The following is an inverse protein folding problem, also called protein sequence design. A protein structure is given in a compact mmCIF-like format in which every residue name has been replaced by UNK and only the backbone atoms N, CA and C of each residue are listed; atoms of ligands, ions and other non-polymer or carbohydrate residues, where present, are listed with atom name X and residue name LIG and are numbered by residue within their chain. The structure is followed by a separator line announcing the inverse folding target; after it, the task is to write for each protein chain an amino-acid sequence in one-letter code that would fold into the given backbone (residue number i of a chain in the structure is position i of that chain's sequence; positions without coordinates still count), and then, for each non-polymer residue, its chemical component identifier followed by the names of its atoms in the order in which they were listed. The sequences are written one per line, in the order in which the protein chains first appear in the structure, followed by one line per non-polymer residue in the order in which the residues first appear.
data_IF_628866403643
#
_entry.id   IF_628866403643
#
_cell.length_a   1.000
_cell.length_b   1.000
_cell.length_c   1.000
_cell.angle_alpha   90.00
_cell.angle_beta   90.00
_cell.angle_gamma   90.00
#
_symmetry.space_group_name_H-M   'P 1'
#
loop_
_entity.id
_entity.type
_entity.pdbx_description
1 polymer ?
#
# COMPACT_ATOMS: atom_id res chain seq x y z
N UNK A 1 32.78 -15.20 6.90
CA UNK A 1 33.23 -14.68 5.56
C UNK A 1 34.79 -15.11 5.23
N UNK A 2 35.34 -15.24 4.00
CA UNK A 2 36.66 -15.48 3.62
C UNK A 2 37.82 -14.59 3.36
N UNK A 3 39.12 -14.59 3.27
CA UNK A 3 39.63 -14.14 3.72
C UNK A 3 40.94 -14.74 2.63
N UNK A 4 41.68 -13.50 2.02
CA UNK A 4 43.05 -13.98 0.77
C UNK A 4 43.84 -14.47 0.89
N UNK A 5 44.50 -15.50 0.91
CA UNK A 5 46.11 -16.26 1.01
C UNK A 5 47.03 -14.89 0.69
N UNK A 6 47.81 -14.68 1.79
CA UNK A 6 48.75 -13.53 1.17
C UNK A 6 50.21 -14.27 2.14
N UNK A 7 51.00 -14.67 1.34
CA UNK A 7 52.55 -15.31 2.23
C UNK A 7 53.21 -14.49 2.33
N UNK A 8 53.31 -13.45 1.91
CA UNK A 8 53.55 -11.81 2.61
C UNK A 8 53.42 -11.92 4.09
N UNK A 9 52.23 -11.85 4.37
CA UNK A 9 51.87 -11.73 6.30
C UNK A 9 51.84 -13.21 6.62
N UNK A 10 52.65 -14.49 6.49
CA UNK A 10 52.77 -15.45 6.60
C UNK A 10 51.27 -16.50 6.63
N UNK A 11 50.26 -16.12 5.63
CA UNK A 11 49.00 -16.77 5.60
C UNK A 11 48.92 -17.58 4.53
N UNK A 12 49.30 -18.83 4.63
CA UNK A 12 49.57 -19.86 3.22
C UNK A 12 48.13 -20.71 3.36
N UNK A 13 46.91 -20.40 4.34
CA UNK A 13 45.86 -21.46 4.20
C UNK A 13 44.99 -20.03 4.03
N UNK A 14 43.54 -20.33 3.16
CA UNK A 14 42.51 -19.13 3.20
C UNK A 14 41.83 -19.17 4.41
N UNK A 15 42.23 -17.99 5.08
CA UNK A 15 41.21 -17.84 6.90
C UNK A 15 39.89 -17.72 6.27
N UNK A 16 39.02 -18.06 7.19
CA UNK A 16 38.04 -17.86 7.77
C UNK A 16 37.40 -16.64 9.04
N UNK A 17 36.64 -16.06 8.96
CA UNK A 17 36.22 -14.90 9.42
C UNK A 17 35.32 -15.02 9.63
N UNK A 18 34.55 -15.20 11.15
CA UNK A 18 33.46 -15.04 12.13
C UNK A 18 32.99 -13.95 12.35
N UNK A 19 31.84 -13.08 11.42
CA UNK A 19 31.01 -11.62 11.69
C UNK A 19 30.24 -11.48 12.41
N UNK A 20 29.24 -10.79 13.25
CA UNK A 20 28.39 -11.12 13.89
C UNK A 20 27.99 -9.17 14.25
N UNK A 21 27.07 -8.90 13.98
CA UNK A 21 26.15 -7.57 13.85
C UNK A 21 25.09 -7.66 14.41
N UNK A 22 24.37 -6.94 15.79
CA UNK A 22 23.18 -6.95 16.22
C UNK A 22 22.76 -5.51 16.40
N UNK A 23 21.44 -5.26 15.62
CA UNK A 23 21.21 -3.84 16.13
C UNK A 23 20.40 -3.74 17.64
N UNK A 24 20.50 -2.66 17.85
CA UNK A 24 19.79 -2.38 19.18
C UNK A 24 18.57 -2.24 19.34
N UNK A 25 17.50 -3.28 20.12
CA UNK A 25 16.90 -3.61 20.12
C UNK A 25 15.72 -2.23 20.60
N UNK A 26 14.62 -2.09 20.06
CA UNK A 26 13.36 -1.12 20.48
C UNK A 26 12.61 -1.78 22.35
N UNK A 27 12.67 -1.03 23.27
CA UNK A 27 11.82 -1.96 24.54
C UNK A 27 10.64 -1.88 24.02
N UNK A 28 10.18 -3.39 24.62
CA UNK A 28 8.69 -3.38 24.76
C UNK A 28 7.78 -2.10 24.84
N UNK A 29 7.84 -1.63 25.70
CA UNK A 29 7.57 0.16 26.27
C UNK A 29 7.15 0.92 25.10
N UNK A 30 8.52 0.88 24.40
CA UNK A 30 8.73 2.07 23.54
C UNK A 30 7.81 1.56 22.26
N UNK A 31 7.53 0.31 21.84
CA UNK A 31 7.11 -0.77 20.53
C UNK A 31 5.23 -0.37 20.62
N UNK A 32 5.04 -0.50 22.45
CA UNK A 32 3.96 0.11 22.80
C UNK A 32 3.10 1.34 22.09
N UNK A 33 4.10 1.55 22.53
CA UNK A 33 3.57 3.43 21.84
C UNK A 33 4.01 3.62 20.14
N UNK A 34 5.18 3.01 19.81
CA UNK A 34 5.10 3.43 18.52
C UNK A 34 3.41 2.84 17.88
N UNK A 35 3.42 1.41 18.20
CA UNK A 35 2.25 0.77 17.74
C UNK A 35 0.79 2.14 18.25
N UNK A 36 0.65 2.16 19.02
CA UNK A 36 -0.21 3.67 18.95
C UNK A 36 -0.34 4.63 18.35
N UNK A 37 0.62 5.21 18.47
CA UNK A 37 1.12 6.24 17.27
C UNK A 37 0.43 5.76 15.46
N UNK A 38 1.38 4.71 15.12
CA UNK A 38 0.97 4.02 13.84
C UNK A 38 -0.61 3.43 13.85
N UNK A 39 -1.55 3.20 14.77
CA UNK A 39 -2.55 2.88 14.87
C UNK A 39 -3.13 3.83 14.79
N UNK A 40 -2.78 5.45 15.10
CA UNK A 40 -4.06 6.62 14.90
C UNK A 40 -3.90 7.03 13.58
N UNK A 41 -2.92 6.51 12.51
CA UNK A 41 -2.75 6.89 11.09
C UNK A 41 -3.20 5.76 10.50
N UNK A 42 -4.33 6.22 9.86
CA UNK A 42 -5.08 5.04 8.72
C UNK A 42 -4.09 4.44 7.17
N UNK A 43 -3.55 5.42 6.52
CA UNK A 43 -2.54 5.21 5.97
C UNK A 43 -1.60 4.35 6.52
N UNK A 44 -0.94 4.04 7.54
CA UNK A 44 0.16 3.58 8.17
C UNK A 44 -0.42 2.38 8.41
N UNK A 45 -1.33 1.88 8.93
CA UNK A 45 -2.21 0.81 9.39
C UNK A 45 -2.36 0.41 7.84
N UNK A 46 -3.27 0.76 7.27
CA UNK A 46 -4.01 0.19 5.98
C UNK A 46 -2.02 -0.55 5.16
N UNK A 47 -1.12 -0.04 4.86
CA UNK A 47 -0.37 -0.70 4.23
C UNK A 47 0.48 -1.23 5.26
N UNK A 48 0.87 -0.83 6.36
CA UNK A 48 1.55 -2.18 7.28
C UNK A 48 0.80 -3.74 7.60
N UNK A 49 -0.99 -3.28 6.89
CA UNK A 49 -1.51 -4.71 7.25
C UNK A 49 -1.20 -5.11 6.50
N UNK A 50 -1.53 -4.84 5.03
CA UNK A 50 -1.19 -5.01 3.98
C UNK A 50 -0.10 -5.76 3.00
N UNK A 51 0.93 -5.36 4.12
CA UNK A 51 2.63 -6.13 3.90
C UNK A 51 3.25 -4.85 3.38
N UNK A 52 3.15 -3.78 3.23
CA UNK A 52 3.70 -2.53 2.57
C UNK A 52 4.38 -2.01 3.62
N UNK A 53 5.37 -1.56 3.26
CA UNK A 53 6.00 -0.52 3.90
C UNK A 53 5.79 0.96 3.82
N UNK A 54 5.57 1.99 4.81
CA UNK A 54 5.34 3.27 4.39
C UNK A 54 6.71 4.23 4.38
N UNK A 55 6.77 4.64 3.34
CA UNK A 55 7.82 5.82 3.07
C UNK A 55 7.95 6.77 3.95
N UNK A 56 7.07 7.02 5.01
CA UNK A 56 7.30 8.50 6.13
C UNK A 56 7.24 7.01 7.97
N UNK A 57 7.42 6.18 7.38
CA UNK A 57 7.44 5.54 8.87
C UNK A 57 8.16 5.58 10.00
N UNK A 58 9.43 6.39 9.57
CA UNK A 58 10.02 6.73 10.44
C UNK A 58 9.93 7.61 11.45
N UNK A 59 9.27 8.62 10.91
CA UNK A 59 8.53 10.12 11.45
C UNK A 59 7.81 9.90 12.41
N UNK A 60 7.33 8.67 12.49
CA UNK A 60 6.18 8.35 13.92
C UNK A 60 7.46 7.97 14.85
N UNK A 61 8.64 7.37 14.69
CA UNK A 61 9.50 6.97 15.76
C UNK A 61 10.44 8.57 15.75
N UNK A 62 10.63 9.45 15.35
CA UNK A 62 10.99 10.39 15.41
C UNK A 62 10.60 11.51 16.56
N UNK A 63 9.04 11.37 16.63
CA UNK A 63 8.51 11.73 17.46
C UNK A 63 8.42 11.25 18.91
N UNK A 64 9.20 10.38 18.95
CA UNK A 64 9.22 9.85 20.22
C UNK A 64 11.31 9.46 20.57
N UNK A 65 12.10 10.58 20.24
CA UNK A 65 13.45 10.27 19.67
C UNK A 65 14.26 8.96 19.13
N UNK A 66 12.96 7.98 18.79
CA UNK A 66 13.81 6.39 18.65
C UNK A 66 13.77 6.38 16.85
N UNK A 67 14.43 5.30 16.67
CA UNK A 67 14.69 5.61 14.94
C UNK A 67 14.57 3.96 14.53
N UNK A 68 13.53 3.80 13.77
CA UNK A 68 13.45 2.68 13.05
C UNK A 68 14.85 2.03 12.58
N UNK A 69 15.29 2.85 11.43
CA UNK A 69 16.59 2.97 10.68
C UNK A 69 17.46 2.98 11.88
N UNK A 70 18.64 2.54 11.51
CA UNK A 70 20.34 2.72 12.32
C UNK A 70 20.57 4.23 11.77
N UNK A 71 20.91 5.24 12.73
CA UNK A 71 21.22 6.48 12.38
C UNK A 71 23.11 6.64 12.87
N UNK A 72 23.27 5.93 13.88
CA UNK A 72 24.85 5.94 14.31
C UNK A 72 24.96 4.72 14.48
N UNK A 73 26.54 4.59 14.81
CA UNK A 73 27.02 3.33 15.68
C UNK A 73 26.84 2.68 16.91
N UNK A 74 26.16 3.77 17.57
CA UNK A 74 24.80 3.60 18.98
C UNK A 74 23.33 2.58 18.65
N UNK A 75 23.35 2.52 17.50
CA UNK A 75 22.11 1.78 17.12
C UNK A 75 22.67 0.57 16.61
N UNK A 76 24.17 0.15 16.95
CA UNK A 76 24.32 -0.84 16.80
C UNK A 76 24.63 -1.60 18.21
N UNK A 77 24.44 -2.63 18.74
CA UNK A 77 24.88 -2.98 20.33
C UNK A 77 26.10 -4.11 19.63
N UNK A 78 25.92 -5.09 18.99
CA UNK A 78 27.77 -5.35 18.76
C UNK A 78 27.49 -5.04 17.02
N UNK A 79 28.99 -5.19 17.03
CA UNK A 79 29.61 -5.17 15.93
C UNK A 79 31.18 -5.46 15.96
N UNK A 80 30.99 -6.95 15.59
CA UNK A 80 32.49 -8.02 16.12
C UNK A 80 32.50 -8.74 14.61
N UNK A 81 34.18 -8.75 14.16
CA UNK A 81 34.88 -9.87 13.42
C UNK A 81 36.48 -10.25 13.93
N UNK A 82 35.97 -11.40 13.52
CA UNK A 82 37.41 -12.13 14.13
C UNK A 82 38.60 -12.02 13.09
N UNK A 83 38.53 -10.64 12.28
CA UNK A 83 39.60 -10.97 11.54
C UNK A 83 40.79 -9.88 11.89
N UNK A 84 42.30 -10.34 11.87
CA UNK A 84 43.16 -8.90 12.30
C UNK A 84 43.19 -7.56 11.70
N UNK A 85 41.84 -6.84 11.26
CA UNK A 85 42.02 -5.95 10.94
C UNK A 85 41.17 -5.46 12.50
N UNK A 86 41.90 -4.00 12.52
CA UNK A 86 41.46 -2.95 13.84
C UNK A 86 40.33 -1.92 13.42
N UNK A 87 40.59 -2.40 12.33
CA UNK A 87 38.80 -1.12 12.08
C UNK A 87 37.47 -1.04 12.15
N UNK A 88 36.25 -0.49 12.79
CA UNK A 88 35.07 -1.16 12.85
C UNK A 88 34.29 0.26 12.29
N UNK A 89 33.80 -0.42 10.90
CA UNK A 89 33.74 -1.20 10.63
C UNK A 89 34.65 -1.77 9.44
N UNK A 90 35.14 -2.98 9.81
CA UNK A 90 36.49 -3.63 9.00
C UNK A 90 35.33 -3.70 7.04
N UNK A 91 36.31 -4.50 6.23
CA UNK A 91 35.93 -5.04 5.02
C UNK A 91 34.54 -5.64 5.11
N UNK A 92 35.06 -6.75 5.99
CA UNK A 92 34.29 -7.55 6.47
C UNK A 92 33.02 -7.11 7.47
N UNK A 93 32.78 -6.57 8.25
CA UNK A 93 31.55 -6.24 8.85
C UNK A 93 30.68 -5.35 7.54
N UNK A 94 31.74 -4.48 6.53
CA UNK A 94 30.99 -3.20 5.71
C UNK A 94 30.27 -4.57 4.56
N UNK A 95 31.23 -5.69 4.24
CA UNK A 95 29.82 -6.74 3.48
C UNK A 95 28.81 -7.48 3.99
N UNK A 96 28.95 -7.52 5.02
CA UNK A 96 27.55 -8.13 6.33
C UNK A 96 26.42 -6.51 6.08
N UNK A 97 26.90 -5.37 6.20
CA UNK A 97 26.16 -4.17 5.96
C UNK A 97 25.54 -4.55 4.93
N UNK A 98 26.39 -4.74 3.63
CA UNK A 98 25.91 -4.65 2.44
C UNK A 98 24.58 -5.81 1.63
N UNK A 99 24.67 -7.47 2.80
CA UNK A 99 23.99 -8.23 2.68
C UNK A 99 22.75 -7.62 3.04
N UNK A 100 22.97 -7.26 4.45
CA UNK A 100 21.82 -7.06 5.04
C UNK A 100 21.33 -6.16 4.56
N UNK A 101 21.36 -4.84 3.70
CA UNK A 101 20.77 -3.97 3.47
C UNK A 101 20.64 -4.55 1.87
N UNK A 102 20.75 -5.65 1.03
CA UNK A 102 19.72 -6.19 0.10
C UNK A 102 18.37 -7.11 0.33
N UNK A 103 18.78 -7.68 2.04
CA UNK A 103 17.73 -8.17 2.70
C UNK A 103 16.90 -7.48 3.27
N UNK A 104 16.94 -5.93 3.46
CA UNK A 104 15.77 -5.25 3.47
C UNK A 104 15.20 -4.59 2.48
N UNK A 105 16.04 -4.96 1.53
CA UNK A 105 15.44 -3.78 0.09
C UNK A 105 14.44 -5.24 -0.74
N UNK A 106 15.42 -6.40 -0.16
CA UNK A 106 13.88 -7.71 -0.50
C UNK A 106 12.48 -7.59 0.22
N UNK A 107 12.69 -7.97 1.55
CA UNK A 107 11.97 -7.67 2.83
C UNK A 107 12.52 -6.70 3.89
N UNK A 108 11.61 -5.09 4.19
CA UNK A 108 11.73 -4.33 4.80
C UNK A 108 11.12 -4.71 5.93
N UNK A 109 9.83 -5.44 6.30
CA UNK A 109 9.66 -5.94 7.45
C UNK A 109 10.70 -6.75 8.27
N UNK A 110 11.71 -7.36 7.47
CA UNK A 110 13.03 -7.75 8.45
C UNK A 110 13.65 -6.95 9.50
N UNK A 111 13.23 -5.27 9.57
CA UNK A 111 14.09 -4.44 10.19
C UNK A 111 13.11 -4.47 11.24
N UNK A 112 11.47 -4.48 11.48
CA UNK A 112 10.88 -4.95 12.97
C UNK A 112 11.59 -6.01 13.68
N UNK A 113 11.93 -7.23 12.64
CA UNK A 113 12.69 -8.34 13.94
C UNK A 113 13.55 -7.74 14.39
N UNK A 114 14.52 -7.19 13.58
CA UNK A 114 16.01 -7.06 14.07
C UNK A 114 15.96 -6.21 15.23
N UNK A 115 14.69 -5.05 15.29
CA UNK A 115 14.09 -4.23 16.21
C UNK A 115 13.97 -4.70 16.70
N UNK A 116 13.57 -5.90 17.53
CA UNK A 116 12.80 -6.84 18.73
C UNK A 116 11.33 -6.88 18.95
N UNK A 117 10.62 -6.70 17.27
CA UNK A 117 9.19 -6.65 17.38
C UNK A 117 8.91 -7.91 16.11
N UNK A 118 8.51 -9.22 16.47
CA UNK A 118 8.50 -10.18 14.87
C UNK A 118 6.95 -9.63 14.31
N UNK A 119 7.28 -9.61 12.95
CA UNK A 119 6.09 -9.65 11.87
C UNK A 119 4.07 -10.25 12.83
N UNK A 120 3.94 -10.93 12.81
CA UNK A 120 3.24 -11.67 13.54
C UNK A 120 2.45 -10.76 14.78
N UNK A 121 3.34 -10.55 15.56
CA UNK A 121 3.16 -9.65 16.67
C UNK A 121 3.01 -8.37 16.39
N UNK A 122 3.49 -7.24 15.63
CA UNK A 122 3.20 -6.63 14.84
C UNK A 122 1.79 -6.39 14.14
N UNK A 123 1.41 -7.23 13.46
CA UNK A 123 0.22 -7.30 12.65
C UNK A 123 -1.14 -7.58 13.71
N UNK A 124 -0.70 -8.34 14.53
CA UNK A 124 -1.81 -8.44 15.65
C UNK A 124 -1.79 -7.11 16.46
N UNK A 125 -0.84 -6.71 17.12
CA UNK A 125 -1.08 -5.37 17.87
C UNK A 125 -1.52 -4.10 16.84
N UNK A 126 -1.49 -3.88 15.64
CA UNK A 126 -2.01 -3.25 14.60
C UNK A 126 -3.26 -3.83 14.52
N UNK A 127 -3.95 -5.03 14.55
CA UNK A 127 -5.22 -5.34 14.23
C UNK A 127 -6.02 -5.05 15.20
N UNK A 128 -5.42 -5.70 16.55
CA UNK A 128 -5.88 -4.83 17.79
C UNK A 128 -6.67 -3.47 17.95
N UNK A 129 -6.07 -2.52 17.10
CA UNK A 129 -6.00 -1.34 17.56
C UNK A 129 -7.43 -0.59 16.55
N UNK A 130 -8.26 0.75 17.00
CA UNK A 130 -9.27 0.91 16.57
C UNK A 130 -9.11 1.02 15.16
N UNK A 131 -8.54 1.73 14.16
CA UNK A 131 -8.61 1.65 13.20
C UNK A 131 -8.43 0.21 12.47
N UNK A 132 -7.10 -0.53 12.88
CA UNK A 132 -6.82 -1.78 12.33
C UNK A 132 -8.18 -2.58 12.63
N UNK A 133 -8.83 -2.54 14.04
CA UNK A 133 -10.18 -3.39 13.90
C UNK A 133 -11.31 -3.28 12.67
N UNK A 134 -11.34 -2.05 12.26
CA UNK A 134 -12.34 -1.23 11.48
C UNK A 134 -12.12 -1.93 10.41
N UNK A 135 -10.48 -1.97 9.90
CA UNK A 135 -9.96 -2.15 8.24
C UNK A 135 -10.23 -3.61 8.34
N UNK A 136 -9.81 -4.81 9.69
CA UNK A 136 -9.82 -6.41 9.30
C UNK A 136 -11.13 -6.39 9.53
N UNK A 137 -12.25 -5.92 9.87
CA UNK A 137 -13.53 -6.37 9.35
C UNK A 137 -14.27 -6.19 8.14
N UNK A 138 -13.55 -4.82 7.03
CA UNK A 138 -14.14 -4.78 6.04
C UNK A 138 -13.40 -6.05 4.77
N UNK A 139 -11.83 -6.40 5.32
CA UNK A 139 -10.93 -7.08 4.35
C UNK A 139 -11.62 -8.54 5.09
N UNK A 140 -12.25 -8.89 5.92
CA UNK A 140 -12.83 -10.39 6.04
C UNK A 140 -14.10 -10.37 5.62
N UNK A 141 -14.91 -9.19 5.18
CA UNK A 141 -16.27 -9.09 4.53
C UNK A 141 -16.05 -9.23 2.80
N UNK A 142 -14.38 -9.58 2.45
CA UNK A 142 -14.48 -9.52 1.15
C UNK A 142 -13.70 -10.75 0.45
N UNK A 143 -13.50 -11.60 1.45
CA UNK A 143 -13.68 -13.04 0.96
C UNK A 143 -14.89 -13.73 1.09
N UNK A 144 -15.51 -13.29 0.11
CA UNK A 144 -16.44 -13.94 -0.59
C UNK A 144 -15.53 -14.46 -1.41
N UNK A 145 -16.15 -16.26 -1.52
CA UNK A 145 -15.52 -17.13 -2.36
C UNK A 145 -15.60 -17.02 -3.79
N UNK A 146 -14.73 -16.28 -4.14
CA UNK A 146 -14.65 -16.35 -6.09
C UNK A 146 -15.34 -17.30 -6.42
N UNK A 147 -16.61 -17.71 -7.00
CA UNK A 147 -17.14 -18.98 -7.66
C UNK A 147 -16.68 -18.74 -8.87
N UNK A 148 -16.19 -19.54 -9.50
CA UNK A 148 -15.74 -19.66 -11.14
C UNK A 148 -16.28 -19.77 -12.00
N UNK A 149 -16.88 -18.83 -12.92
CA UNK A 149 -17.71 -18.40 -13.80
C UNK A 149 -16.67 -19.40 -14.72
N UNK A 150 -18.39 -20.91 -14.82
CA UNK A 150 -18.25 -21.52 -16.33
C UNK A 150 -18.23 -20.77 -17.35
N UNK A 151 -18.40 -19.58 -17.78
CA UNK A 151 -18.44 -18.90 -19.04
C UNK A 151 -18.34 -17.32 -19.03
N UNK A 152 -17.54 -16.87 -19.79
CA UNK A 152 -17.14 -15.05 -20.01
C UNK A 152 -18.38 -14.48 -20.54
N UNK A 153 -19.76 -15.01 -20.77
CA UNK A 153 -20.89 -14.56 -21.27
C UNK A 153 -22.09 -14.52 -20.46
N UNK A 154 -23.21 -13.92 -19.68
CA UNK A 154 -23.67 -14.22 -19.46
C UNK A 154 -25.01 -14.57 -20.64
N UNK A 155 -25.14 -16.26 -19.64
CA UNK A 155 -26.18 -16.99 -20.80
C UNK A 155 -27.53 -16.95 -20.02
N UNK A 156 -28.38 -16.69 -21.22
CA UNK A 156 -30.08 -16.38 -20.86
C UNK A 156 -29.99 -18.17 -19.75
N UNK A 157 -30.95 -17.64 -18.55
CA UNK A 157 -31.36 -18.75 -18.13
C UNK A 157 -32.74 -18.68 -18.05
N UNK A 158 -33.38 -20.43 -18.07
CA UNK A 158 -34.96 -20.69 -18.54
C UNK A 158 -35.53 -20.10 -17.44
N UNK A 159 -36.62 -19.39 -17.33
CA UNK A 159 -37.40 -18.83 -15.70
C UNK A 159 -37.75 -20.14 -15.74
N UNK A 160 -37.76 -20.26 -14.39
CA UNK A 160 -38.96 -21.49 -13.77
C UNK A 160 -40.52 -21.63 -13.80
N UNK A 161 -41.04 -19.97 -14.42
CA UNK A 161 -42.32 -20.40 -14.34
C UNK A 161 -42.47 -18.90 -16.01
N UNK A 162 -43.37 -19.43 -16.85
CA UNK A 162 -44.08 -18.49 -17.46
C UNK A 162 -44.10 -17.05 -17.10
N UNK A 163 -43.90 -15.82 -17.56
CA UNK A 163 -43.78 -14.89 -16.86
C UNK A 163 -44.86 -14.66 -16.97
N UNK A 164 -45.74 -13.53 -16.01
CA UNK A 164 -47.73 -13.03 -16.35
C UNK A 164 -47.08 -11.93 -17.15
N UNK A 165 -47.51 -11.53 -18.32
CA UNK A 165 -47.70 -10.68 -19.26
C UNK A 165 -48.03 -9.16 -18.93
N UNK A 166 -49.18 -9.48 -18.21
CA UNK A 166 -49.33 -8.53 -17.71
C UNK A 166 -48.41 -7.86 -16.45
N UNK A 167 -48.03 -8.36 -15.83
CA UNK A 167 -46.87 -8.26 -14.80
C UNK A 167 -45.75 -7.62 -15.62
N UNK A 168 -45.07 -8.55 -16.83
CA UNK A 168 -44.06 -7.94 -17.33
C UNK A 168 -44.63 -6.33 -18.19
N UNK A 169 -45.89 -6.16 -18.75
CA UNK A 169 -45.79 -5.07 -18.92
C UNK A 169 -46.52 -3.60 -18.20
N UNK A 170 -47.01 -3.94 -16.77
CA UNK A 170 -47.47 -2.87 -16.03
C UNK A 170 -46.49 -3.05 -14.81
N UNK A 171 -45.61 -3.88 -14.78
CA UNK A 171 -44.98 -3.91 -13.26
C UNK A 171 -45.38 -4.83 -12.28
N UNK A 172 -44.73 -5.40 -11.63
CA UNK A 172 -45.43 -5.52 -9.98
C UNK A 172 -45.51 -4.91 -9.68
N UNK A 173 -44.63 -3.58 -9.40
CA UNK A 173 -44.39 -2.63 -8.47
C UNK A 173 -44.76 -1.20 -9.40
N UNK A 174 -45.45 -0.40 -9.21
CA UNK A 174 -45.67 0.91 -10.07
C UNK A 174 -44.39 1.25 -9.51
N UNK A 175 -43.76 1.85 -11.18
CA UNK A 175 -42.40 2.79 -10.73
C UNK A 175 -43.12 4.17 -9.93
N UNK A 176 -42.24 4.90 -9.24
CA UNK A 176 -42.50 6.29 -8.97
C UNK A 176 -42.66 6.98 -10.15
N UNK A 177 -44.33 7.62 -10.25
CA UNK A 177 -44.70 8.44 -10.73
C UNK A 177 -43.87 10.08 -11.21
N UNK A 178 -43.04 10.12 -10.08
CA UNK A 178 -42.04 11.23 -10.05
C UNK A 178 -40.75 10.48 -10.13
N UNK A 179 -40.41 10.43 -11.59
CA UNK A 179 -38.71 10.86 -11.61
C UNK A 179 -38.01 11.59 -10.89
N UNK A 180 -37.19 11.59 -9.91
CA UNK A 180 -36.37 12.56 -9.46
C UNK A 180 -35.97 13.23 -10.34
N UNK A 181 -35.43 14.07 -10.55
CA UNK A 181 -34.84 15.07 -11.64
C UNK A 181 -33.25 14.72 -11.16
N UNK A 182 -32.77 13.88 -12.12
CA UNK A 182 -30.85 14.05 -11.70
C UNK A 182 -30.36 15.46 -11.58
N UNK A 183 -29.45 15.14 -10.30
CA UNK A 183 -29.39 16.83 -9.81
C UNK A 183 -28.23 16.98 -10.51
N UNK A 184 -27.90 17.90 -11.46
CA UNK A 184 -27.24 18.28 -12.67
C UNK A 184 -26.02 17.84 -11.81
N UNK A 185 -24.48 17.75 -12.61
CA UNK A 185 -23.23 17.63 -11.73
C UNK A 185 -22.59 19.06 -11.82
N UNK A 186 -22.51 19.29 -10.46
CA UNK A 186 -21.20 20.71 -10.30
C UNK A 186 -20.75 21.21 -11.11
N UNK A 187 -19.87 20.43 -12.05
CA UNK A 187 -18.97 20.84 -13.30
C UNK A 187 -20.02 20.60 -14.64
N UNK A 188 -19.70 21.59 -15.07
CA UNK A 188 -20.78 20.83 -16.95
C UNK A 188 -18.97 20.25 -17.76
N UNK A 189 -19.73 19.10 -18.11
CA UNK A 189 -18.58 18.36 -18.64
C UNK A 189 -17.95 17.66 -18.48
N UNK A 190 -18.26 17.19 -17.18
CA UNK A 190 -16.84 16.48 -16.23
C UNK A 190 -16.21 15.20 -16.95
N UNK A 191 -17.33 14.53 -17.72
CA UNK A 191 -16.78 13.14 -18.62
C UNK A 191 -15.73 13.90 -19.35
N UNK A 192 -15.58 14.69 -19.71
CA UNK A 192 -15.06 15.41 -21.38
C UNK A 192 -13.68 16.03 -20.75
N UNK A 193 -13.74 17.14 -19.36
CA UNK A 193 -12.97 17.46 -18.75
C UNK A 193 -11.85 16.04 -18.21
N UNK A 194 -12.16 14.93 -18.27
CA UNK A 194 -11.28 13.79 -17.89
C UNK A 194 -10.42 13.26 -18.93
N UNK A 195 -10.73 13.76 -20.30
CA UNK A 195 -9.99 12.93 -21.66
C UNK A 195 -9.65 13.86 -21.94
N UNK A 196 -9.23 14.95 -21.61
CA UNK A 196 -8.44 16.24 -21.84
C UNK A 196 -8.92 17.05 -23.23
N UNK A 197 -7.64 18.44 -23.20
CA UNK A 197 -8.44 19.34 -24.46
C UNK A 197 -8.19 19.08 -26.03
N UNK A 198 -7.19 18.02 -26.62
CA UNK A 198 -7.25 18.04 -27.83
C UNK A 198 -7.17 16.26 -28.02
N UNK A 199 -8.63 15.71 -28.02
CA UNK A 199 -8.27 14.02 -28.48
C UNK A 199 -8.05 14.30 -29.89
N UNK A 200 -7.48 13.08 -30.29
CA UNK A 200 -6.90 12.81 -31.29
C UNK A 200 -8.48 12.73 -33.07
N UNK A 201 -9.14 13.08 -33.06
CA UNK A 201 -10.37 13.33 -33.67
C UNK A 201 -10.89 14.66 -33.75
N UNK A 202 -10.19 15.66 -32.75
CA UNK A 202 -10.12 17.00 -32.78
C UNK A 202 -9.41 17.98 -33.61
N UNK A 203 -9.94 18.29 -35.03
CA UNK A 203 -8.55 19.04 -36.06
C UNK A 203 -9.12 20.14 -35.86
N UNK A 204 -9.75 20.93 -34.95
CA UNK A 204 -9.81 22.35 -34.93
C UNK A 204 -8.40 22.40 -33.72
N UNK A 205 -8.08 24.35 -34.14
CA UNK A 205 -7.19 25.22 -33.06
C UNK A 205 -7.86 25.36 -31.71
N UNK A 206 -8.71 25.36 -31.30
CA UNK A 206 -9.45 25.35 -30.52
C UNK A 206 -9.34 24.35 -29.34
N UNK A 207 -9.73 24.81 -28.18
CA UNK A 207 -10.11 23.46 -27.01
C UNK A 207 -11.23 23.04 -27.16
N UNK A 208 -11.63 21.18 -27.17
CA UNK A 208 -12.39 20.73 -27.46
C UNK A 208 -13.22 20.49 -26.16
N UNK A 209 -12.75 20.98 -24.98
CA UNK A 209 -13.70 21.12 -23.75
C UNK A 209 -14.40 21.81 -23.56
N UNK A 210 -13.59 23.20 -24.01
CA UNK A 210 -14.22 24.74 -23.76
C UNK A 210 -15.55 24.50 -25.09
N UNK A 211 -15.25 24.23 -26.23
CA UNK A 211 -16.71 24.12 -27.17
C UNK A 211 -17.94 23.11 -26.91
N UNK A 212 -17.47 22.16 -25.85
CA UNK A 212 -18.29 21.01 -25.27
C UNK A 212 -19.10 21.36 -24.09
N UNK A 213 -18.65 22.19 -23.69
CA UNK A 213 -18.93 23.03 -22.02
C UNK A 213 -19.77 24.11 -22.58
N UNK A 214 -19.79 24.53 -23.65
CA UNK A 214 -20.52 25.52 -24.26
C UNK A 214 -21.80 25.05 -24.56
N UNK A 215 -21.60 23.60 -25.11
CA UNK A 215 -23.11 22.84 -26.27
C UNK A 215 -23.28 22.52 -25.05
N UNK A 216 -23.05 21.89 -23.70
CA UNK A 216 -23.40 21.07 -22.45
C UNK A 216 -24.34 22.42 -21.50
N UNK A 217 -23.72 23.45 -21.34
CA UNK A 217 -24.28 24.98 -21.31
C UNK A 217 -25.69 25.29 -21.86
N UNK A 218 -25.32 25.13 -23.36
CA UNK A 218 -26.72 25.50 -24.37
C UNK A 218 -28.13 24.49 -23.99
N UNK A 219 -27.40 23.40 -24.22
CA UNK A 219 -28.22 22.30 -24.13
C UNK A 219 -29.04 22.30 -22.70
N UNK A 220 -28.37 22.12 -21.69
CA UNK A 220 -28.85 22.39 -20.11
C UNK A 220 -29.82 23.39 -19.99
N UNK A 221 -29.23 24.53 -20.75
CA UNK A 221 -30.15 25.46 -20.75
C UNK A 221 -31.90 25.73 -21.62
N UNK A 222 -31.25 25.29 -22.49
CA UNK A 222 -32.89 24.86 -23.49
C UNK A 222 -33.96 23.85 -22.71
N UNK A 223 -33.06 22.91 -22.51
CA UNK A 223 -34.70 21.46 -21.34
C UNK A 223 -35.05 22.38 -20.52
N UNK A 224 -34.75 23.56 -20.19
CA UNK A 224 -35.38 24.55 -18.96
C UNK A 224 -36.77 24.92 -19.47
N UNK A 225 -36.84 25.33 -20.31
CA UNK A 225 -38.51 25.81 -21.20
C UNK A 225 -39.12 24.76 -21.90
N UNK A 226 -38.46 23.13 -21.62
CA UNK A 226 -39.96 22.19 -22.14
C UNK A 226 -40.24 21.19 -20.88
N UNK A 227 -39.90 21.21 -20.56
CA UNK A 227 -40.42 20.50 -18.89
C UNK A 227 -41.35 21.43 -18.11
#
# INVERSE_FOLDING_TARGET
MRGNVNPYFGVYKEPQYKTQIRLTPIPDQDWDKAIAKIGANAALVSQLLMGQMPDRIDQVFAGMRLHLLPRSRDDFALTQCSCPDYANPCKHIAGVYYRLAGMLDDDPFLLFELRGLSRERLHQSLSETPLGRALVSVMDEREEAIEPADSFFTRPRTAESAPDYRDFWNGRKCLPTEIEPATPPVVPGILVRKAGDFPGFWERDNSFVEVMEELYGRVRGKSKGVL
#
